data_IF_442561189735
#
_entry.id   IF_442561189735
#
_cell.length_a   1.000
_cell.length_b   1.000
_cell.length_c   1.000
_cell.angle_alpha   90.00
_cell.angle_beta   90.00
_cell.angle_gamma   90.00
#
_symmetry.space_group_name_H-M   'P 1'
#
loop_
_entity.id
_entity.type
_entity.pdbx_description
1 polymer ?
#
# COMPACT_ATOMS: atom_id res chain seq x y z
N UNK A 1 6.78 0.28 36.29
CA UNK A 1 5.47 0.73 34.88
C UNK A 1 5.07 -0.06 33.43
N UNK A 2 4.25 0.08 33.36
CA UNK A 2 3.73 -0.64 31.72
C UNK A 2 4.42 -0.33 30.91
N UNK A 3 5.45 -0.98 30.92
CA UNK A 3 6.30 -1.84 29.66
C UNK A 3 5.57 -2.17 29.08
N UNK A 4 4.54 -2.08 28.14
CA UNK A 4 3.51 -3.11 27.48
C UNK A 4 3.57 -2.87 25.96
N UNK A 5 3.45 -3.56 25.29
CA UNK A 5 3.05 -3.08 23.68
C UNK A 5 2.10 -2.17 23.59
N UNK A 6 1.01 -2.78 24.40
CA UNK A 6 -0.31 -1.59 24.79
C UNK A 6 -0.25 -0.23 24.88
N UNK A 7 0.57 0.32 25.87
CA UNK A 7 1.00 1.71 25.82
C UNK A 7 1.97 2.58 24.64
N UNK A 8 2.55 1.47 24.24
CA UNK A 8 3.36 1.91 23.01
C UNK A 8 2.44 2.14 21.98
N UNK A 9 1.37 1.21 21.19
CA UNK A 9 0.35 1.37 20.71
C UNK A 9 -0.70 2.36 20.72
N UNK A 10 -1.62 2.84 22.37
CA UNK A 10 -2.41 3.87 22.47
C UNK A 10 -1.57 5.10 22.49
N UNK A 11 -0.39 5.19 22.46
CA UNK A 11 0.38 6.19 22.02
C UNK A 11 0.33 6.83 20.77
N UNK A 12 0.34 5.86 19.87
CA UNK A 12 0.45 6.25 18.45
C UNK A 12 -1.35 6.84 18.00
N UNK A 13 -2.37 6.78 18.96
CA UNK A 13 -3.53 7.05 18.86
C UNK A 13 -3.73 8.39 18.45
N UNK A 14 -4.44 9.29 18.12
CA UNK A 14 -5.47 10.38 17.42
C UNK A 14 -6.23 10.35 18.53
N UNK A 15 -6.37 11.77 19.24
CA UNK A 15 -7.81 11.84 20.43
C UNK A 15 -8.72 11.58 19.56
N UNK A 16 -8.70 11.70 18.30
CA UNK A 16 -10.16 10.84 17.32
C UNK A 16 -10.23 9.10 17.64
N UNK A 17 -8.91 8.49 17.17
CA UNK A 17 -8.87 7.41 17.25
C UNK A 17 -9.08 6.72 18.25
N UNK A 18 -8.96 7.43 19.96
CA UNK A 18 -9.00 7.25 21.03
C UNK A 18 -10.36 7.39 21.57
N UNK A 19 -10.89 8.04 20.73
CA UNK A 19 -12.53 8.19 20.85
C UNK A 19 -13.49 6.63 20.43
N UNK A 20 -12.60 6.64 19.06
CA UNK A 20 -13.54 5.21 18.05
C UNK A 20 -13.07 3.62 18.55
N UNK A 21 -11.96 4.04 19.00
CA UNK A 21 -11.11 2.82 19.95
C UNK A 21 -11.82 2.65 21.16
N UNK A 22 -12.73 3.96 22.17
CA UNK A 22 -13.74 3.58 23.15
C UNK A 22 -14.46 2.72 22.71
N UNK A 23 -15.16 3.43 21.26
CA UNK A 23 -16.30 2.71 21.55
C UNK A 23 -16.66 1.57 20.62
N UNK A 24 -15.68 1.29 19.74
CA UNK A 24 -14.73 -0.21 20.11
C UNK A 24 -14.59 -1.31 20.73
N UNK A 25 -14.00 -0.87 22.03
CA UNK A 25 -13.80 -1.79 23.11
C UNK A 25 -15.23 -1.87 24.28
N UNK A 26 -15.87 -0.55 23.86
CA UNK A 26 -17.28 -1.45 24.93
C UNK A 26 -18.50 -1.77 24.22
N UNK A 27 -18.15 -2.03 22.85
CA UNK A 27 -18.83 -2.92 21.88
C UNK A 27 -18.81 -4.42 22.87
N UNK A 28 -20.21 -4.83 22.74
CA UNK A 28 -20.50 -6.55 23.26
C UNK A 28 -19.59 -7.89 22.23
N UNK A 29 -19.94 -7.02 21.25
CA UNK A 29 -19.39 -7.81 20.12
C UNK A 29 -17.80 -8.33 20.10
N UNK A 30 -16.97 -7.37 20.49
CA UNK A 30 -15.33 -7.46 20.42
C UNK A 30 -15.05 -8.06 22.07
N UNK A 31 -16.12 -7.54 23.23
CA UNK A 31 -15.43 -7.10 24.38
C UNK A 31 -16.34 -8.05 25.36
N UNK A 32 -15.33 -8.12 26.94
CA UNK A 32 -15.86 -8.49 28.04
C UNK A 32 -15.42 -7.34 28.99
N UNK A 33 -16.42 -7.55 29.62
CA UNK A 33 -16.61 -5.95 30.99
C UNK A 33 -15.01 -5.13 31.22
N UNK A 34 -13.91 -6.21 31.79
CA UNK A 34 -12.74 -5.58 32.31
C UNK A 34 -12.16 -4.94 31.63
N UNK A 35 -11.79 -5.49 30.49
CA UNK A 35 -11.13 -4.36 29.05
C UNK A 35 -11.68 -3.44 28.83
N UNK A 36 -12.70 -3.25 29.00
CA UNK A 36 -13.50 -1.82 29.12
C UNK A 36 -12.83 -1.07 30.15
N UNK A 37 -13.27 -1.67 31.59
CA UNK A 37 -12.72 -0.61 32.75
C UNK A 37 -11.44 -0.36 32.65
N UNK A 38 -10.58 -1.35 32.23
CA UNK A 38 -9.09 -1.38 32.11
C UNK A 38 -8.75 -0.03 31.28
N UNK A 39 -9.26 0.29 30.20
CA UNK A 39 -8.91 0.98 28.72
C UNK A 39 -9.77 2.28 29.49
N UNK A 40 -10.97 2.65 30.24
CA UNK A 40 -11.06 3.97 30.89
C UNK A 40 -10.47 4.26 31.61
N UNK A 41 -9.66 3.38 32.39
CA UNK A 41 -8.58 3.78 33.44
C UNK A 41 -7.06 4.36 33.14
N UNK A 42 -6.55 4.05 31.68
CA UNK A 42 -5.42 4.24 31.22
C UNK A 42 -5.53 5.10 30.25
N UNK A 43 -7.08 5.38 30.33
CA UNK A 43 -7.34 6.44 28.85
C UNK A 43 -7.31 8.02 29.43
N UNK A 44 -7.33 7.89 30.85
CA UNK A 44 -6.94 9.54 31.91
C UNK A 44 -5.68 9.93 31.51
N UNK A 45 -4.86 8.85 31.31
CA UNK A 45 -3.54 9.38 31.41
C UNK A 45 -2.94 9.52 29.71
N UNK A 46 -3.91 9.80 28.73
CA UNK A 46 -3.28 10.05 27.31
C UNK A 46 -2.94 11.55 27.26
N UNK A 47 -1.97 12.00 26.64
CA UNK A 47 -1.58 11.28 25.40
C UNK A 47 -0.28 10.65 26.05
N UNK A 48 0.29 11.42 27.06
CA UNK A 48 1.93 10.20 27.64
C UNK A 48 1.65 9.14 27.31
N UNK A 49 0.63 8.95 28.33
CA UNK A 49 0.52 7.71 29.05
C UNK A 49 2.27 7.47 30.32
N UNK A 50 2.31 8.34 30.49
CA UNK A 50 3.21 8.31 31.52
C UNK A 50 2.85 9.10 33.19
N UNK A 51 2.57 7.94 33.84
CA UNK A 51 1.98 8.16 35.42
C UNK A 51 2.62 6.79 36.15
N UNK A 52 2.91 6.51 37.22
CA UNK A 52 3.12 5.86 37.97
C UNK A 52 1.56 5.30 38.46
N UNK A 53 0.38 6.05 37.97
CA UNK A 53 -0.18 5.36 38.30
C UNK A 53 -1.26 4.12 37.28
N UNK A 54 -0.11 4.00 35.97
CA UNK A 54 -0.06 2.85 35.46
C UNK A 54 0.77 1.74 35.99
N UNK A 55 0.95 1.64 37.05
CA UNK A 55 1.34 0.29 37.34
C UNK A 55 0.93 -0.47 37.86
N UNK A 56 1.02 -2.23 37.44
CA UNK A 56 -0.20 -3.11 36.84
C UNK A 56 -0.98 -3.17 39.13
N UNK A 57 -0.18 -2.94 39.89
CA UNK A 57 -0.96 -3.00 40.94
C UNK A 57 -1.87 -1.66 41.36
N UNK A 58 -1.76 -0.58 41.17
CA UNK A 58 -2.26 0.40 41.16
C UNK A 58 -3.27 0.44 40.25
N UNK A 59 -3.47 -0.06 38.59
CA UNK A 59 -4.45 -0.12 37.88
C UNK A 59 -5.00 -1.58 38.62
N UNK A 60 -4.72 -2.71 39.13
CA UNK A 60 -5.41 -3.63 39.35
C UNK A 60 -6.11 -2.80 40.71
N UNK A 61 -6.30 -2.46 41.53
CA UNK A 61 -7.08 -1.91 42.53
C UNK A 61 -8.26 -1.33 41.85
N UNK A 62 -7.95 -0.39 40.61
CA UNK A 62 -9.12 0.27 39.72
C UNK A 62 -9.89 -0.88 39.43
N UNK A 63 -9.54 -2.37 39.18
CA UNK A 63 -10.35 -3.14 38.27
C UNK A 63 -11.23 -3.78 39.47
N UNK A 64 -10.22 -3.91 40.31
CA UNK A 64 -11.07 -5.00 41.57
C UNK A 64 -10.67 -4.53 42.59
N UNK A 65 -11.24 -3.38 43.35
CA UNK A 65 -10.98 -2.89 44.52
C UNK A 65 -10.74 -3.77 45.89
N UNK A 66 -11.60 -4.69 46.14
CA UNK A 66 -11.89 -5.65 47.09
C UNK A 66 -10.79 -7.20 46.72
N UNK A 67 -10.08 -7.29 45.32
CA UNK A 67 -9.15 -8.48 45.75
C UNK A 67 -7.81 -8.15 45.81
N UNK A 68 -7.22 -8.99 46.27
CA UNK A 68 -5.34 -9.53 46.19
C UNK A 68 -5.09 -9.49 44.95
N UNK A 69 -4.21 -8.86 44.69
CA UNK A 69 -3.50 -8.44 43.24
C UNK A 69 -3.49 -10.12 42.59
N UNK A 70 -3.96 -10.32 41.63
CA UNK A 70 -3.67 -11.60 40.71
C UNK A 70 -2.81 -11.49 39.30
N UNK A 71 -1.44 -11.62 39.52
CA UNK A 71 -0.88 -11.39 38.52
C UNK A 71 -0.99 -12.10 37.12
N UNK A 72 -1.86 -13.15 37.13
CA UNK A 72 -2.32 -14.21 36.22
C UNK A 72 -3.10 -13.45 35.24
N UNK A 73 -4.38 -12.98 36.12
CA UNK A 73 -5.10 -11.94 35.45
C UNK A 73 -5.00 -10.75 35.30
N UNK A 74 -4.06 -10.31 35.77
CA UNK A 74 -3.79 -9.18 35.34
C UNK A 74 -3.17 -9.13 33.95
N UNK A 75 -2.07 -10.19 33.78
CA UNK A 75 -1.76 -10.46 32.57
C UNK A 75 -2.65 -10.91 31.41
N UNK A 76 -3.81 -11.51 31.81
CA UNK A 76 -4.53 -11.84 30.71
C UNK A 76 -5.40 -10.40 30.18
N UNK A 77 -5.76 -9.59 31.37
CA UNK A 77 -6.34 -8.92 30.72
C UNK A 77 -6.39 -7.43 30.14
N UNK A 78 -4.61 -7.45 30.32
CA UNK A 78 -3.67 -6.43 29.70
C UNK A 78 -3.46 -7.27 28.32
N UNK A 79 -3.16 -8.66 27.89
CA UNK A 79 -3.16 -9.36 26.86
C UNK A 79 -4.15 -8.84 25.63
N UNK A 80 -5.72 -9.35 26.47
CA UNK A 80 -7.31 -9.00 25.76
C UNK A 80 -7.26 -8.05 25.48
N UNK A 81 -6.54 -6.99 26.06
CA UNK A 81 -6.70 -5.32 25.19
C UNK A 81 -5.42 -4.95 24.67
N UNK A 82 -4.51 -5.14 24.67
CA UNK A 82 -3.62 -5.19 23.54
C UNK A 82 -4.01 -6.09 22.27
N UNK A 83 -5.03 -7.39 22.26
CA UNK A 83 -5.53 -7.50 20.68
C UNK A 83 -6.19 -6.95 20.29
N UNK A 84 -7.42 -6.54 21.03
CA UNK A 84 -8.51 -5.50 20.34
C UNK A 84 -7.50 -4.07 20.40
N UNK A 85 -6.78 -3.36 20.62
CA UNK A 85 -5.85 -2.24 19.60
C UNK A 85 -4.92 -2.66 18.86
N UNK A 86 -4.94 -4.16 18.31
CA UNK A 86 -4.27 -4.41 17.18
C UNK A 86 -5.39 -4.70 16.38
N UNK A 87 -6.53 -5.17 17.16
CA UNK A 87 -7.79 -5.29 15.88
C UNK A 87 -7.91 -4.11 15.35
N UNK A 88 -8.17 -3.26 16.05
CA UNK A 88 -8.43 -1.92 16.08
C UNK A 88 -7.67 -0.80 14.88
N UNK A 89 -6.83 -1.14 14.89
CA UNK A 89 -5.68 -0.62 13.78
C UNK A 89 -6.09 -1.70 12.67
N UNK A 90 -5.89 -2.77 13.20
CA UNK A 90 -6.35 -3.73 11.56
C UNK A 90 -7.67 -3.43 10.79
N UNK A 91 -8.71 -2.86 11.82
CA UNK A 91 -9.73 -2.61 10.68
C UNK A 91 -9.94 -0.78 10.37
N UNK A 92 -9.08 -0.10 11.11
CA UNK A 92 -9.36 1.39 10.66
C UNK A 92 -8.27 1.26 9.32
N UNK A 93 -7.20 0.58 9.33
CA UNK A 93 -6.17 0.40 7.99
C UNK A 93 -7.08 0.06 6.80
N UNK A 94 -8.03 -1.36 6.94
CA UNK A 94 -8.67 -1.69 6.31
C UNK A 94 -9.55 -0.69 5.61
N UNK A 95 -10.41 -0.22 6.53
CA UNK A 95 -11.33 0.66 6.30
C UNK A 95 -10.87 2.09 5.35
N UNK A 96 -9.36 1.90 5.16
CA UNK A 96 -9.14 3.33 4.50
C UNK A 96 -8.82 2.81 2.88
N UNK A 97 -8.71 1.38 3.01
CA UNK A 97 -8.56 0.73 1.49
C UNK A 97 -10.12 0.66 0.99
N UNK A 98 -10.55 1.83 0.40
CA UNK A 98 -12.18 0.91 -0.07
C UNK A 98 -12.40 0.38 -0.90
N UNK A 99 -11.33 0.22 -1.81
CA UNK A 99 -11.18 -0.41 -3.51
C UNK A 99 -10.88 -2.30 -2.86
N UNK A 100 -10.16 -2.74 -1.75
CA UNK A 100 -10.43 -4.15 -1.12
C UNK A 100 -11.59 -4.49 -0.12
N UNK A 101 -12.05 -3.47 0.42
CA UNK A 101 -12.93 -3.39 1.36
C UNK A 101 -14.43 -3.54 0.54
N UNK A 102 -14.31 -3.15 -0.81
CA UNK A 102 -15.93 -3.01 -1.74
C UNK A 102 -15.53 -4.75 -2.36
N UNK A 103 -14.73 -5.09 -2.80
CA UNK A 103 -14.33 -6.39 -3.27
C UNK A 103 -14.76 -7.83 -2.31
N UNK A 104 -13.66 -7.55 -1.26
CA UNK A 104 -14.20 -8.26 -0.18
C UNK A 104 -15.30 -9.00 0.29
N UNK A 105 -16.25 -7.67 -0.03
CA UNK A 105 -17.73 -7.62 0.28
C UNK A 105 -18.73 -8.52 -1.07
N UNK A 106 -17.55 -8.10 -2.00
CA UNK A 106 -18.33 -8.91 -3.66
C UNK A 106 -18.37 -10.33 -3.05
N UNK A 107 -17.37 -10.74 -2.63
CA UNK A 107 -16.47 -12.00 -2.39
C UNK A 107 -17.54 -12.75 -1.54
N UNK A 108 -17.64 -11.67 0.04
CA UNK A 108 -18.06 -12.43 0.86
C UNK A 108 -20.16 -12.79 0.49
N UNK A 109 -20.45 -11.77 -0.17
CA UNK A 109 -21.99 -12.12 -0.96
C UNK A 109 -22.41 -13.07 -1.64
N UNK A 110 -21.01 -13.35 -2.50
CA UNK A 110 -21.32 -14.61 -3.58
C UNK A 110 -20.82 -15.77 -2.78
N UNK A 111 -20.25 -15.90 -1.78
CA UNK A 111 -19.85 -17.18 -1.08
C UNK A 111 -21.24 -17.46 0.11
N UNK A 112 -22.11 -16.63 0.07
CA UNK A 112 -23.23 -16.59 0.51
C UNK A 112 -24.70 -16.75 0.03
N UNK A 113 -24.17 -16.87 -1.59
CA UNK A 113 -25.28 -17.29 -2.96
C UNK A 113 -26.31 -16.06 -2.64
N UNK A 114 -26.05 -14.41 -2.42
CA UNK A 114 -26.81 -13.30 -2.36
C UNK A 114 -27.10 -12.26 -3.82
N UNK A 115 -27.34 -13.34 -4.63
CA UNK A 115 -27.10 -13.01 -6.31
C UNK A 115 -27.41 -11.89 -6.62
N UNK A 116 -28.78 -11.15 -5.94
CA UNK A 116 -29.05 -9.66 -6.58
C UNK A 116 -27.75 -8.87 -5.99
N UNK A 117 -27.52 -9.01 -4.59
CA UNK A 117 -26.81 -8.35 -3.67
C UNK A 117 -25.60 -8.13 -4.70
N UNK A 118 -25.07 -9.17 -4.65
CA UNK A 118 -23.66 -9.12 -5.29
C UNK A 118 -23.47 -8.56 -6.51
N UNK A 119 -24.30 -8.54 -7.37
CA UNK A 119 -24.74 -8.29 -8.99
C UNK A 119 -24.37 -6.74 -8.87
N UNK A 120 -25.63 -5.87 -7.98
CA UNK A 120 -25.61 -4.73 -7.64
C UNK A 120 -24.13 -4.19 -7.21
N UNK A 121 -23.39 -5.01 -6.25
CA UNK A 121 -21.79 -4.11 -5.85
C UNK A 121 -21.13 -4.46 -6.80
N UNK A 122 -21.47 -5.95 -7.77
CA UNK A 122 -20.31 -5.85 -9.15
C UNK A 122 -20.14 -4.47 -10.00
N UNK A 123 -21.82 -3.96 -10.25
CA UNK A 123 -21.62 -3.00 -10.95
C UNK A 123 -21.21 -1.29 -10.46
N UNK A 124 -22.05 -1.95 -9.11
CA UNK A 124 -20.95 -0.60 -8.59
C UNK A 124 -19.51 -0.27 -8.30
N UNK A 125 -18.47 -1.09 -8.50
CA UNK A 125 -17.81 -1.25 -8.30
C UNK A 125 -16.93 -1.16 -9.57
N UNK A 126 -17.45 -1.77 -10.64
CA UNK A 126 -16.89 -1.67 -12.13
C UNK A 126 -16.80 -0.57 -12.23
N UNK A 127 -18.29 0.17 -11.95
CA UNK A 127 -18.53 1.58 -12.75
C UNK A 127 -17.17 2.47 -12.08
N UNK A 128 -16.76 2.47 -10.64
CA UNK A 128 -15.93 3.45 -9.63
C UNK A 128 -14.65 2.91 -10.62
N UNK A 129 -14.03 1.34 -10.56
CA UNK A 129 -12.94 1.17 -11.13
C UNK A 129 -12.59 2.12 -13.18
N UNK A 130 -13.61 2.26 -13.69
CA UNK A 130 -13.82 2.29 -14.84
C UNK A 130 -13.58 3.59 -15.03
N UNK A 131 -14.16 4.36 -14.40
CA UNK A 131 -14.14 6.15 -14.37
C UNK A 131 -13.30 6.56 -13.67
N UNK A 132 -12.44 5.72 -12.85
CA UNK A 132 -11.32 6.60 -12.03
C UNK A 132 -9.72 5.45 -11.63
N UNK A 133 -9.10 5.52 -12.79
CA UNK A 133 -8.02 5.54 -12.19
C UNK A 133 -7.39 7.33 -12.04
N UNK A 134 -7.65 7.35 -10.47
CA UNK A 134 -7.48 8.38 -9.62
C UNK A 134 -6.55 7.89 -8.88
N UNK A 135 -5.07 8.61 -9.11
CA UNK A 135 -4.00 8.91 -7.96
C UNK A 135 -4.57 9.17 -6.69
N UNK A 136 -5.56 9.88 -6.24
CA UNK A 136 -5.89 10.44 -5.03
C UNK A 136 -6.85 9.03 -4.04
N UNK A 137 -6.78 7.88 -4.82
CA UNK A 137 -7.94 6.90 -4.37
C UNK A 137 -6.94 5.37 -4.53
N UNK A 138 -5.75 5.63 -5.14
CA UNK A 138 -4.94 4.22 -4.64
C UNK A 138 -3.74 5.02 -4.07
N UNK A 139 -3.31 4.04 -3.28
CA UNK A 139 -1.98 4.38 -2.56
C UNK A 139 -0.83 3.77 -3.73
N UNK A 140 -0.60 2.23 -4.01
CA UNK A 140 0.37 1.90 -4.61
C UNK A 140 -0.75 1.07 -5.95
N UNK A 141 0.55 1.42 -7.25
CA UNK A 141 -0.64 1.05 -8.49
C UNK A 141 -0.60 -0.68 -8.29
N UNK A 142 0.34 -1.22 -7.89
CA UNK A 142 0.14 -2.86 -8.27
C UNK A 142 -0.78 -3.33 -7.20
N UNK A 143 -1.49 -2.73 -5.81
CA UNK A 143 -2.18 -3.38 -5.19
C UNK A 143 -3.78 -2.70 -5.46
N UNK A 144 -3.80 -1.78 -6.38
CA UNK A 144 -5.11 -1.61 -7.55
C UNK A 144 -5.03 -2.58 -8.87
N UNK A 145 -4.00 -3.05 -9.11
CA UNK A 145 -3.98 -4.03 -10.49
C UNK A 145 -4.20 -5.55 -9.69
N UNK A 146 -3.41 -5.56 -8.48
CA UNK A 146 -4.05 -7.03 -7.96
C UNK A 146 -5.38 -6.84 -7.60
N UNK A 147 -5.80 -6.39 -6.74
CA UNK A 147 -7.62 -5.99 -6.74
C UNK A 147 -8.61 -6.08 -7.76
N UNK A 148 -8.33 -5.39 -9.14
CA UNK A 148 -9.14 -5.29 -10.17
C UNK A 148 -8.76 -6.91 -10.69
N UNK A 149 -7.98 -7.26 -10.95
CA UNK A 149 -7.61 -8.32 -11.60
C UNK A 149 -8.61 -9.57 -11.04
N UNK A 150 -8.17 -9.95 -9.44
CA UNK A 150 -9.16 -10.72 -9.15
C UNK A 150 -10.79 -10.55 -9.27
N UNK A 151 -11.19 -8.98 -9.27
CA UNK A 151 -12.69 -8.59 -9.40
C UNK A 151 -12.98 -8.90 -10.56
N UNK A 152 -11.97 -8.84 -11.45
CA UNK A 152 -12.65 -9.16 -13.01
C UNK A 152 -13.17 -10.52 -13.58
N UNK A 153 -11.86 -11.11 -13.09
CA UNK A 153 -12.20 -13.00 -12.91
C UNK A 153 -13.54 -13.52 -11.79
N UNK A 154 -13.59 -12.90 -10.78
CA UNK A 154 -14.74 -13.37 -9.97
C UNK A 154 -15.51 -12.45 -10.84
N UNK A 155 -15.80 -11.75 -11.17
CA UNK A 155 -17.09 -10.96 -11.87
C UNK A 155 -17.28 -12.23 -13.19
N UNK A 156 -16.40 -12.70 -13.85
CA UNK A 156 -16.52 -13.68 -15.02
C UNK A 156 -16.69 -15.15 -14.45
N UNK A 157 -16.41 -15.25 -13.12
CA UNK A 157 -17.02 -16.73 -12.38
C UNK A 157 -18.53 -16.44 -11.96
N UNK A 158 -18.87 -15.58 -11.79
CA UNK A 158 -19.82 -14.77 -11.29
C UNK A 158 -21.07 -14.88 -12.33
N UNK A 159 -20.90 -14.49 -13.61
CA UNK A 159 -21.46 -13.92 -14.72
C UNK A 159 -21.90 -15.48 -15.36
N UNK A 160 -20.49 -16.25 -15.24
CA UNK A 160 -20.81 -18.20 -15.69
C UNK A 160 -21.96 -19.07 -14.44
N UNK A 161 -21.60 -18.70 -12.99
CA UNK A 161 -22.02 -19.55 -12.07
C UNK A 161 -23.77 -18.83 -12.35
N UNK A 162 -24.03 -18.04 -12.35
CA UNK A 162 -25.64 -17.67 -12.51
C UNK A 162 -26.31 -17.50 -13.96
N UNK A 163 -25.35 -17.84 -15.04
CA UNK A 163 -25.94 -17.76 -16.65
C UNK A 163 -26.39 -16.52 -16.95
N UNK A 164 -25.67 -15.32 -16.51
CA UNK A 164 -25.89 -14.52 -16.86
C UNK A 164 -26.06 -13.68 -17.66
N UNK A 165 -26.57 -12.72 -18.50
CA UNK A 165 -26.83 -12.15 -20.42
C UNK A 165 -25.32 -11.37 -20.41
N UNK A 166 -24.96 -10.91 -19.53
CA UNK A 166 -23.48 -9.88 -19.62
C UNK A 166 -22.34 -10.52 -20.06
N UNK A 167 -21.74 -9.75 -21.12
CA UNK A 167 -20.44 -10.25 -21.51
C UNK A 167 -19.17 -10.78 -20.51
N UNK A 168 -18.77 -12.51 -20.83
CA UNK A 168 -18.01 -12.76 -19.98
C UNK A 168 -16.50 -11.87 -20.69
N UNK A 169 -16.62 -11.84 -21.73
CA UNK A 169 -15.05 -12.15 -22.47
C UNK A 169 -14.27 -10.63 -21.98
N UNK A 170 -15.13 -9.93 -21.91
CA UNK A 170 -14.40 -8.56 -21.66
C UNK A 170 -13.99 -8.52 -20.05
N UNK A 171 -15.13 -9.33 -19.34
CA UNK A 171 -13.83 -9.34 -17.71
C UNK A 171 -12.76 -10.56 -17.40
N UNK A 172 -12.88 -11.43 -18.75
CA UNK A 172 -11.58 -12.54 -19.17
C UNK A 172 -10.28 -11.28 -19.22
N UNK A 173 -10.46 -10.65 -20.42
CA UNK A 173 -9.71 -9.69 -21.25
C UNK A 173 -9.24 -8.73 -20.00
N UNK A 174 -9.61 -7.76 -19.25
CA UNK A 174 -9.63 -7.26 -18.26
C UNK A 174 -8.80 -7.75 -17.37
N UNK A 175 -9.02 -8.63 -16.83
CA UNK A 175 -8.44 -9.87 -15.73
C UNK A 175 -7.04 -10.03 -16.10
N UNK A 176 -6.34 -10.30 -17.65
CA UNK A 176 -5.54 -10.69 -18.22
C UNK A 176 -4.84 -9.82 -18.36
N UNK A 177 -5.19 -8.57 -18.28
CA UNK A 177 -4.44 -7.32 -18.91
C UNK A 177 -3.92 -6.87 -17.96
N UNK A 178 -4.86 -6.93 -16.88
CA UNK A 178 -4.95 -5.86 -15.16
C UNK A 178 -3.58 -7.20 -14.41
N UNK A 179 -3.48 -7.92 -14.83
CA UNK A 179 -2.52 -9.33 -14.24
C UNK A 179 -0.98 -9.16 -14.61
N UNK A 180 -1.28 -8.81 -15.62
CA UNK A 180 0.39 -8.35 -16.66
C UNK A 180 0.77 -7.22 -16.07
N UNK A 181 -0.02 -5.88 -16.23
CA UNK A 181 0.46 -4.98 -15.46
C UNK A 181 1.03 -5.10 -14.14
N UNK A 182 0.08 -5.80 -13.01
CA UNK A 182 0.47 -5.91 -12.21
C UNK A 182 1.87 -7.06 -11.84
N UNK A 183 2.46 -7.61 -12.89
CA UNK A 183 3.50 -8.54 -13.00
C UNK A 183 4.72 -7.50 -13.51
N UNK A 184 4.94 -6.75 -14.16
CA UNK A 184 5.27 -6.01 -14.80
C UNK A 184 5.59 -5.07 -14.12
N UNK A 185 4.75 -4.39 -13.73
CA UNK A 185 4.92 -3.23 -12.28
C UNK A 185 5.23 -3.80 -11.38
N UNK A 186 5.22 -4.83 -10.64
CA UNK A 186 5.90 -5.07 -9.39
C UNK A 186 7.53 -6.00 -9.72
N UNK A 187 7.43 -6.36 -11.12
CA UNK A 187 8.80 -6.98 -11.37
C UNK A 187 9.75 -5.95 -11.41
N UNK A 188 8.98 -4.73 -11.86
CA UNK A 188 10.12 -3.48 -12.43
C UNK A 188 10.82 -3.01 -11.04
N UNK A 189 9.72 -2.94 -9.66
CA UNK A 189 10.05 -2.52 -8.69
C UNK A 189 10.84 -3.44 -8.09
N UNK A 190 10.53 -4.46 -7.43
CA UNK A 190 11.63 -5.70 -7.29
C UNK A 190 13.17 -5.18 -7.70
N UNK A 191 13.35 -5.41 -8.89
CA UNK A 191 14.88 -5.01 -10.05
C UNK A 191 15.80 -3.73 -9.57
N UNK A 192 14.48 -3.10 -9.73
CA UNK A 192 15.05 -1.66 -8.67
C UNK A 192 15.66 -1.88 -7.89
N UNK A 193 14.88 -2.26 -6.69
CA UNK A 193 15.14 -2.81 -5.03
C UNK A 193 16.40 -3.51 -5.11
N UNK A 194 16.43 -4.52 -6.09
CA UNK A 194 17.82 -5.25 -5.78
C UNK A 194 18.68 -4.52 -6.21
N UNK A 195 18.83 -3.51 -7.28
CA UNK A 195 19.89 -2.58 -7.76
C UNK A 195 20.30 -2.28 -6.85
N UNK A 196 19.39 -1.21 -6.37
CA UNK A 196 19.51 0.12 -5.55
C UNK A 196 20.13 -0.74 -4.10
N UNK A 197 20.03 -1.93 -3.89
CA UNK A 197 20.84 -2.38 -2.35
C UNK A 197 22.36 -2.73 -2.62
N UNK A 198 22.50 -2.99 -4.13
CA UNK A 198 23.84 -3.20 -4.64
C UNK A 198 24.86 -2.05 -4.56
N UNK A 199 24.22 -1.07 -5.49
CA UNK A 199 24.60 0.11 -5.42
C UNK A 199 25.19 1.08 -4.04
N UNK A 200 24.36 0.53 -2.86
CA UNK A 200 24.24 1.23 -1.40
C UNK A 200 25.19 0.03 -0.79
N UNK A 201 25.28 -1.11 -0.88
CA UNK A 201 25.95 -1.85 -0.07
C UNK A 201 27.66 -2.71 -0.88
N UNK A 202 27.60 -1.86 -1.83
CA UNK A 202 28.93 -2.08 -2.25
C UNK A 202 29.53 -3.61 -2.52
N UNK A 203 28.50 -4.50 -2.72
CA UNK A 203 28.78 -5.68 -3.13
C UNK A 203 27.69 -6.12 -3.97
N UNK A 204 28.32 -7.33 -4.76
CA UNK A 204 27.37 -7.57 -5.90
C UNK A 204 26.41 -8.50 -5.57
N UNK A 205 25.13 -8.64 -5.92
CA UNK A 205 24.26 -9.59 -5.58
C UNK A 205 24.12 -10.94 -6.32
N UNK A 206 23.85 -12.10 -6.37
CA UNK A 206 23.38 -12.76 -7.49
C UNK A 206 22.60 -12.49 -8.25
N UNK A 207 22.49 -12.75 -9.77
CA UNK A 207 21.05 -12.16 -10.55
C UNK A 207 20.29 -12.64 -10.07
N UNK A 208 19.13 -12.61 -9.46
CA UNK A 208 17.66 -13.38 -8.93
C UNK A 208 16.86 -13.98 -10.53
N UNK A 209 16.18 -14.98 -10.35
CA UNK A 209 14.99 -15.50 -11.58
C UNK A 209 14.46 -14.80 -12.06
N UNK A 210 14.05 -13.26 -10.88
CA UNK A 210 13.15 -12.58 -12.26
C UNK A 210 14.21 -11.99 -12.89
N UNK A 211 15.54 -11.52 -12.43
CA UNK A 211 16.37 -10.98 -13.66
C UNK A 211 16.18 -11.28 -14.68
N UNK A 212 16.93 -12.67 -14.16
CA UNK A 212 17.27 -13.50 -15.44
C UNK A 212 16.51 -13.64 -16.67
N UNK A 213 15.21 -13.37 -15.87
CA UNK A 213 13.22 -13.60 -16.93
C UNK A 213 13.92 -12.57 -17.72
N UNK A 214 13.96 -11.62 -17.14
CA UNK A 214 13.76 -10.27 -17.90
C UNK A 214 14.78 -9.79 -19.01
N UNK A 215 15.86 -9.66 -18.57
CA UNK A 215 17.18 -9.91 -19.09
C UNK A 215 16.55 -11.03 -20.89
N UNK A 216 16.33 -12.01 -20.94
CA UNK A 216 15.74 -12.91 -21.58
C UNK A 216 14.55 -12.08 -22.80
N UNK A 217 13.46 -11.43 -21.99
CA UNK A 217 12.73 -11.03 -22.71
C UNK A 217 13.10 -9.41 -23.53
N UNK A 218 14.50 -8.88 -22.47
CA UNK A 218 15.25 -7.71 -23.59
C UNK A 218 16.09 -8.15 -24.67
N UNK A 219 16.60 -9.61 -24.54
CA UNK A 219 17.48 -10.08 -25.79
C UNK A 219 16.70 -10.23 -27.24
N UNK A 220 15.61 -10.32 -27.02
CA UNK A 220 14.20 -10.53 -27.98
C UNK A 220 13.65 -9.22 -28.35
N UNK A 221 13.80 -8.21 -27.63
CA UNK A 221 12.88 -6.95 -27.78
C UNK A 221 11.77 -7.20 -27.18
N UNK A 222 10.78 -8.17 -26.57
CA UNK A 222 9.62 -8.49 -25.96
C UNK A 222 8.67 -7.43 -25.87
N UNK A 223 9.66 -6.38 -24.38
CA UNK A 223 9.18 -5.60 -23.92
C UNK A 223 9.03 -4.17 -24.43
N UNK A 224 9.67 -4.55 -25.66
CA UNK A 224 9.70 -3.23 -26.26
C UNK A 224 8.11 -2.85 -27.21
N UNK A 225 8.32 -4.01 -27.93
CA UNK A 225 7.13 -4.42 -28.82
C UNK A 225 5.49 -4.32 -28.07
N UNK A 226 5.85 -5.03 -26.84
CA UNK A 226 4.25 -4.91 -26.18
C UNK A 226 3.95 -3.68 -25.48
N UNK A 227 4.86 -2.91 -24.67
CA UNK A 227 4.57 -1.65 -23.98
C UNK A 227 4.71 -0.14 -24.95
N UNK A 228 5.38 -0.58 -25.92
CA UNK A 228 5.71 0.71 -27.41
C UNK A 228 4.52 0.67 -28.35
N UNK A 229 5.39 -0.21 -28.71
CA UNK A 229 4.48 -0.36 -30.06
C UNK A 229 3.14 -0.98 -30.76
N UNK A 230 2.04 -1.53 -29.60
CA UNK A 230 1.17 -2.20 -30.36
C UNK A 230 0.24 -0.64 -29.50
N UNK A 231 0.37 0.34 -28.89
CA UNK A 231 -0.56 0.92 -27.89
C UNK A 231 -0.55 3.00 -28.67
N UNK A 232 -1.16 3.25 -29.61
CA UNK A 232 -1.33 3.92 -30.43
C UNK A 232 -2.44 5.43 -29.68
N UNK A 233 -3.57 4.39 -29.03
CA UNK A 233 -3.81 5.30 -27.91
C UNK A 233 -4.10 4.53 -26.51
N UNK A 234 -2.73 5.36 -26.14
CA UNK A 234 -2.45 4.42 -24.75
C UNK A 234 -3.35 5.62 -23.30
N UNK A 235 -4.32 4.30 -22.82
CA UNK A 235 -4.79 4.65 -21.78
C UNK A 235 -3.92 4.78 -20.23
N UNK A 236 -4.93 5.60 -19.35
CA UNK A 236 -3.93 6.03 -18.31
C UNK A 236 -3.36 4.90 -17.74
N UNK A 237 -3.54 3.40 -17.82
CA UNK A 237 -3.07 2.19 -17.29
C UNK A 237 -1.52 2.14 -17.75
N UNK A 238 -1.74 2.10 -19.39
CA UNK A 238 -0.74 1.45 -20.45
C UNK A 238 0.05 2.54 -20.28
N UNK A 239 -0.11 4.33 -20.07
CA UNK A 239 1.01 5.20 -19.64
C UNK A 239 1.97 4.81 -18.26
N UNK A 240 1.06 4.44 -17.45
CA UNK A 240 1.74 4.28 -15.79
C UNK A 240 2.75 3.16 -16.15
N UNK A 241 2.29 1.78 -16.69
CA UNK A 241 3.10 0.62 -17.14
C UNK A 241 4.22 1.20 -17.93
N UNK A 242 3.82 1.59 -19.27
CA UNK A 242 4.89 2.55 -19.79
C UNK A 242 6.00 2.86 -19.26
N UNK A 243 5.75 4.22 -18.05
CA UNK A 243 6.24 4.46 -16.84
C UNK A 243 7.80 3.74 -16.71
N UNK A 244 6.88 2.72 -15.82
CA UNK A 244 7.55 1.94 -15.20
C UNK A 244 8.83 1.26 -15.77
N UNK A 245 8.02 0.47 -17.31
CA UNK A 245 8.99 0.29 -17.98
C UNK A 245 10.39 0.93 -18.95
N UNK A 246 10.14 2.66 -18.59
CA UNK A 246 11.29 3.31 -18.91
C UNK A 246 11.87 3.63 -17.93
N UNK A 247 11.58 3.28 -16.78
CA UNK A 247 12.36 2.80 -15.40
C UNK A 247 13.52 2.16 -15.23
N UNK A 248 12.89 0.52 -15.42
CA UNK A 248 13.49 -0.50 -15.34
C UNK A 248 14.47 -0.25 -17.16
N UNK A 249 14.19 0.58 -18.34
CA UNK A 249 15.40 0.31 -18.91
C UNK A 249 16.49 1.72 -18.77
N UNK A 250 15.70 2.05 -18.12
CA UNK A 250 17.25 3.67 -17.18
C UNK A 250 17.80 2.81 -16.58
N UNK A 251 17.33 2.02 -15.73
CA UNK A 251 18.07 1.12 -14.69
C UNK A 251 19.16 0.02 -15.89
N UNK A 252 18.81 -0.47 -16.50
CA UNK A 252 19.46 -1.52 -17.12
C UNK A 252 20.64 -1.31 -18.16
N UNK A 253 20.20 0.12 -18.50
CA UNK A 253 21.19 0.21 -19.98
C UNK A 253 22.13 0.59 -19.80
N UNK A 254 23.48 0.16 -18.39
CA UNK A 254 24.14 0.24 -18.31
C UNK A 254 24.93 2.03 -18.73
N UNK A 255 24.20 2.69 -17.89
CA UNK A 255 24.41 4.27 -17.94
C UNK A 255 23.92 5.02 -19.15
N UNK A 256 22.99 4.35 -19.84
CA UNK A 256 22.40 5.22 -21.41
C UNK A 256 21.82 6.41 -20.64
N UNK A 257 22.40 7.65 -21.13
CA UNK A 257 22.46 8.83 -20.83
C UNK A 257 20.46 9.26 -21.09
N UNK A 258 20.30 8.78 -22.47
CA UNK A 258 19.30 8.57 -23.83
C UNK A 258 18.22 8.44 -23.15
N UNK A 259 18.08 6.56 -22.20
CA UNK A 259 17.28 5.94 -21.63
C UNK A 259 16.77 6.70 -20.31
N UNK A 260 17.64 7.34 -19.59
CA UNK A 260 17.39 7.97 -18.82
C UNK A 260 16.41 9.27 -19.17
N UNK A 261 16.82 10.03 -20.32
CA UNK A 261 16.35 11.37 -20.16
C UNK A 261 14.83 10.96 -20.67
N UNK A 262 14.81 9.99 -21.26
CA UNK A 262 13.51 9.65 -21.87
C UNK A 262 12.19 9.21 -20.51
N UNK A 263 12.95 7.92 -19.49
CA UNK A 263 12.16 7.78 -18.58
C UNK A 263 11.77 9.26 -17.80
N UNK A 264 12.86 10.54 -17.31
CA UNK A 264 12.81 11.30 -16.72
C UNK A 264 11.44 12.27 -17.46
N UNK A 265 11.42 12.61 -18.79
CA UNK A 265 11.16 13.13 -19.54
C UNK A 265 8.69 12.72 -19.45
N UNK A 266 9.17 11.55 -19.62
CA UNK A 266 7.70 10.41 -19.50
C UNK A 266 7.27 10.59 -18.33
N UNK A 267 7.68 10.27 -17.33
CA UNK A 267 7.60 10.90 -16.06
C UNK A 267 6.77 12.38 -15.85
N UNK A 268 7.76 13.25 -16.28
CA UNK A 268 7.21 14.69 -16.03
C UNK A 268 5.95 14.63 -16.59
N UNK A 269 6.02 14.37 -18.06
CA UNK A 269 4.70 14.73 -18.93
C UNK A 269 3.19 14.00 -18.08
N UNK A 270 3.73 12.75 -17.57
CA UNK A 270 2.48 11.95 -16.99
C UNK A 270 1.92 11.56 -14.88
N UNK A 271 2.94 12.96 -14.49
CA UNK A 271 2.78 13.34 -13.25
C UNK A 271 1.73 12.96 -12.44
N UNK A 272 0.50 13.26 -13.41
CA UNK A 272 -0.66 13.65 -13.02
C UNK A 272 -1.36 12.18 -12.89
N UNK A 273 -0.88 11.02 -13.25
CA UNK A 273 -1.21 9.72 -13.08
C UNK A 273 -0.56 8.78 -11.95
N UNK A 274 0.09 9.28 -11.10
CA UNK A 274 0.79 8.39 -10.24
C UNK A 274 0.28 9.43 -8.39
N UNK A 275 0.39 8.22 -7.62
CA UNK A 275 -0.42 8.73 -6.38
C UNK A 275 1.09 9.29 -5.77
N UNK A 276 0.73 10.10 -4.77
CA UNK A 276 1.93 10.59 -3.98
C UNK A 276 2.81 9.69 -3.46
N UNK A 277 2.30 8.24 -3.31
CA UNK A 277 3.58 7.16 -3.07
C UNK A 277 4.10 7.15 -3.98
N UNK A 278 3.29 6.80 -5.26
CA UNK A 278 4.34 6.21 -6.60
C UNK A 278 4.83 7.27 -6.93
N UNK A 279 4.93 8.47 -6.99
CA UNK A 279 5.30 9.30 -7.15
C UNK A 279 7.20 9.79 -6.56
N UNK A 280 7.05 8.95 -5.01
CA UNK A 280 7.83 9.56 -4.58
C UNK A 280 9.00 8.27 -4.68
N UNK A 281 8.32 7.15 -4.98
CA UNK A 281 8.94 5.44 -5.20
C UNK A 281 9.66 5.94 -6.57
N UNK A 282 9.08 6.66 -7.73
CA UNK A 282 9.52 6.78 -8.72
C UNK A 282 10.85 7.56 -8.49
N UNK A 283 10.43 8.99 -7.75
CA UNK A 283 11.65 9.24 -7.90
C UNK A 283 13.03 8.76 -7.36
N UNK A 284 12.67 7.99 -6.44
CA UNK A 284 13.77 7.37 -5.23
C UNK A 284 14.79 6.50 -6.87
N UNK A 285 13.69 5.61 -7.78
CA UNK A 285 14.30 4.94 -8.75
C UNK A 285 15.15 5.88 -9.35
N UNK A 286 14.53 6.96 -10.19
CA UNK A 286 15.14 8.29 -10.96
C UNK A 286 16.73 8.27 -10.18
N UNK A 287 16.51 8.56 -8.74
CA UNK A 287 17.86 8.70 -8.08
C UNK A 287 18.73 7.58 -8.42
N UNK A 288 18.25 6.67 -8.03
CA UNK A 288 19.37 5.24 -8.30
C UNK A 288 19.97 5.50 -9.72
N UNK A 289 18.89 5.68 -11.03
CA UNK A 289 19.33 5.71 -12.31
C UNK A 289 20.51 6.66 -12.13
N UNK A 290 20.09 7.73 -11.56
CA UNK A 290 20.78 9.10 -11.67
C UNK A 290 22.98 8.64 -11.11
N UNK A 291 22.59 7.73 -10.20
CA UNK A 291 23.72 7.54 -9.68
C UNK A 291 24.56 6.25 -10.58
N UNK A 292 24.21 5.74 -11.19
CA UNK A 292 24.18 4.62 -12.11
C UNK A 292 25.15 5.33 -13.42
N UNK A 293 24.33 6.58 -14.10
CA UNK A 293 25.19 7.25 -14.86
C UNK A 293 26.56 7.88 -14.17
N UNK A 294 26.42 7.65 -13.39
CA UNK A 294 28.11 8.61 -12.70
C UNK A 294 28.13 9.92 -13.16
N UNK A 295 27.09 10.58 -13.12
CA UNK A 295 26.42 12.20 -13.30
C UNK A 295 27.60 13.04 -13.07
N UNK A 296 28.36 13.60 -13.24
CA UNK A 296 29.92 14.29 -12.52
C UNK A 296 28.92 15.82 -11.67
N UNK A 297 29.74 16.15 -10.62
CA UNK A 297 28.74 17.07 -9.57
C UNK A 297 27.89 18.66 -10.36
N UNK A 298 27.26 19.33 -10.12
CA UNK A 298 26.81 20.30 -10.14
C UNK A 298 25.49 20.01 -11.10
N UNK A 299 25.17 19.41 -11.80
CA UNK A 299 24.31 19.51 -12.83
C UNK A 299 22.99 18.53 -12.11
N UNK A 300 23.83 17.37 -11.52
CA UNK A 300 22.61 16.39 -10.61
C UNK A 300 21.86 16.97 -9.69
N UNK A 301 22.88 17.99 -9.09
CA UNK A 301 22.51 18.58 -7.74
C UNK A 301 21.09 19.42 -8.06
N UNK A 302 21.07 20.50 -9.63
CA UNK A 302 20.16 21.12 -9.68
C UNK A 302 18.82 20.38 -10.37
N UNK A 303 19.44 19.02 -11.26
CA UNK A 303 17.76 18.08 -11.39
C UNK A 303 17.32 17.49 -9.72
N UNK A 304 17.82 17.30 -8.93
CA UNK A 304 17.47 16.82 -7.80
C UNK A 304 16.63 17.79 -6.82
N UNK A 305 17.13 19.48 -6.95
CA UNK A 305 16.71 20.28 -6.26
C UNK A 305 15.38 20.72 -7.05
N UNK A 306 15.42 20.64 -8.03
CA UNK A 306 13.89 20.97 -9.62
C UNK A 306 12.83 19.77 -8.87
N UNK A 307 13.43 18.44 -8.58
CA UNK A 307 12.38 17.66 -8.13
C UNK A 307 11.80 17.64 -6.75
N UNK A 308 12.79 18.22 -6.09
CA UNK A 308 12.05 18.34 -4.51
C UNK A 308 11.17 19.55 -4.51
N UNK A 309 12.12 20.64 -4.97
CA UNK A 309 10.48 21.42 -5.71
C UNK A 309 8.95 20.82 -6.05
N UNK A 310 9.49 20.41 -6.89
CA UNK A 310 8.12 19.80 -7.51
C UNK A 310 7.22 18.86 -6.53
N UNK A 311 8.19 17.85 -6.05
CA UNK A 311 7.73 17.47 -4.75
C UNK A 311 7.17 17.82 -3.76
N UNK A 312 7.57 19.06 -3.41
CA UNK A 312 6.65 19.94 -2.69
C UNK A 312 5.30 20.60 -2.93
N UNK A 313 5.26 20.99 -4.06
CA UNK A 313 4.33 21.51 -4.63
C UNK A 313 3.01 21.20 -4.60
N UNK A 314 3.74 19.72 -4.65
CA UNK A 314 2.89 18.74 -3.91
C UNK A 314 2.17 17.72 -3.05
N UNK A 315 2.65 18.42 -2.09
CA UNK A 315 2.79 18.03 -0.79
C UNK A 315 3.26 16.55 -0.35
N UNK A 316 4.36 16.05 -1.45
CA UNK A 316 4.69 14.70 -1.72
C UNK A 316 6.39 14.63 -1.01
N UNK A 317 6.66 15.66 0.16
CA UNK A 317 7.84 15.70 0.37
C UNK A 317 8.73 15.30 1.66
N UNK A 318 7.69 15.14 2.38
CA UNK A 318 7.38 14.38 4.09
C UNK A 318 7.19 12.65 3.82
N UNK A 319 7.73 12.05 4.50
CA UNK A 319 7.43 10.72 5.06
C UNK A 319 6.41 10.57 5.88
N UNK A 320 5.00 9.63 6.35
CA UNK A 320 4.69 9.52 7.25
C UNK A 320 5.22 9.54 8.81
N UNK A 321 6.77 9.82 8.94
CA UNK A 321 7.38 9.47 10.39
C UNK A 321 8.26 11.22 10.26
N UNK A 322 7.90 11.99 9.23
CA UNK A 322 8.22 13.92 9.39
C UNK A 322 9.72 13.46 8.78
N UNK A 323 10.31 12.55 8.35
CA UNK A 323 11.39 12.21 7.63
C UNK A 323 11.17 12.86 6.32
N UNK A 324 12.72 14.23 5.96
CA UNK A 324 12.47 14.24 4.31
C UNK A 324 13.15 12.80 3.83
N UNK A 325 12.45 12.63 2.27
CA UNK A 325 13.19 11.59 1.05
C UNK A 325 14.53 12.09 1.08
N UNK A 326 15.48 12.21 1.91
CA UNK A 326 17.18 12.57 1.56
C UNK A 326 18.10 11.05 1.27
N UNK A 327 17.94 10.48 -0.48
CA UNK A 327 19.30 10.45 -0.86
C UNK A 327 18.94 10.02 -2.74
#
# INVERSE_FOLDING_TARGET
MFKSSLLEILRTFSKQELIKFEDFVRSPYFNKKENVQLFLGIKRHAPSFESNDLEKESVWKLLFPEREYNYGTMKNIIHDLTKLSEKFILLEHYSEDSYRCEYDLIEAANSRNIQRFTSGKIDQFEKRVRSEIDPNKYSMIDDLLYITTNFYYAKSSFIQEYNLKQDREDSLRLASEHSLHYFFINSFKLIHNTFAHEVQGNRPVSKTLLEKFFLKLEEHSILEDLLLNDNKDQDKLTKIVTCFYLMYRALTSDGDKASYDKFKSYLRENIKLFSAFELQNLNNCRNTCAINLKTPGSNGAKESLEWHKLLMEKNLFLQRNGLITTL
#
